data_IF_655921945449
#
_entry.id   IF_655921945449
#
_cell.length_a   1.000
_cell.length_b   1.000
_cell.length_c   1.000
_cell.angle_alpha   90.00
_cell.angle_beta   90.00
_cell.angle_gamma   90.00
#
_symmetry.space_group_name_H-M   'P 1'
#
loop_
_entity.id
_entity.type
_entity.pdbx_description
1 polymer ?
#
# COMPACT_ATOMS: atom_id res chain seq x y z
N UNK A 1 -0.92 -4.93 -17.41
CA UNK A 1 -2.03 -4.52 -16.81
C UNK A 1 -2.80 -3.66 -17.97
N UNK A 2 -4.34 -3.80 -18.27
CA UNK A 2 -5.02 -3.57 -19.53
C UNK A 2 -4.60 -1.94 -19.06
N UNK A 3 -4.83 -1.13 -19.91
CA UNK A 3 -5.33 0.27 -20.44
C UNK A 3 -6.98 0.36 -19.66
N UNK A 4 -6.66 1.78 -18.63
CA UNK A 4 -8.74 1.90 -18.28
C UNK A 4 -9.05 2.36 -19.22
N UNK A 5 -10.54 2.35 -19.10
CA UNK A 5 -11.83 2.62 -19.89
C UNK A 5 -11.71 3.46 -20.05
N UNK A 6 -11.02 4.83 -19.58
CA UNK A 6 -10.78 6.28 -20.57
C UNK A 6 -9.22 6.21 -21.41
N UNK A 7 -9.10 5.06 -21.55
CA UNK A 7 -7.41 5.10 -22.04
C UNK A 7 -6.68 5.44 -21.43
N UNK A 8 -6.47 5.80 -20.36
CA UNK A 8 -5.27 6.05 -19.62
C UNK A 8 -4.60 4.71 -19.47
N UNK A 9 -3.03 4.89 -18.90
CA UNK A 9 -2.25 4.04 -18.90
C UNK A 9 -1.86 3.77 -17.87
N UNK A 10 -2.16 2.93 -17.33
CA UNK A 10 -1.75 2.67 -15.36
C UNK A 10 0.16 2.12 -15.65
N UNK A 11 0.48 2.99 -14.84
CA UNK A 11 2.16 3.14 -14.67
C UNK A 11 3.19 2.43 -13.56
N UNK A 12 2.05 2.71 -12.39
CA UNK A 12 2.67 2.23 -11.06
C UNK A 12 1.27 1.73 -10.04
N UNK A 13 1.02 1.18 -9.14
CA UNK A 13 0.36 0.41 -8.21
C UNK A 13 0.96 0.70 -6.85
N UNK A 14 0.46 2.02 -5.66
CA UNK A 14 0.74 1.62 -4.53
C UNK A 14 0.25 1.61 -3.54
N UNK A 15 1.12 0.50 -2.97
CA UNK A 15 0.71 -0.53 -1.40
C UNK A 15 1.27 -0.03 -0.59
N UNK A 16 0.24 -0.50 0.67
CA UNK A 16 1.01 -0.09 2.10
C UNK A 16 0.65 -1.48 2.40
N UNK A 17 1.57 -1.87 2.90
CA UNK A 17 1.54 -3.16 4.06
C UNK A 17 0.61 -2.65 5.45
N UNK A 18 -0.08 -3.28 5.75
CA UNK A 18 -1.15 -3.48 7.09
C UNK A 18 -0.88 -3.91 8.25
N UNK A 19 -1.14 -3.68 9.35
CA UNK A 19 -1.49 -4.18 10.48
C UNK A 19 -2.44 -4.01 11.09
N UNK A 20 -2.83 -5.20 12.46
CA UNK A 20 -3.79 -4.93 12.82
C UNK A 20 -4.18 -4.00 14.61
N UNK A 21 -4.71 -3.03 14.06
CA UNK A 21 -4.78 -2.01 15.98
C UNK A 21 -4.99 -3.03 16.93
N UNK A 22 -3.85 -3.19 17.53
CA UNK A 22 -4.09 -3.55 19.09
C UNK A 22 -4.62 -2.74 20.43
N UNK A 23 -5.61 -2.23 20.14
CA UNK A 23 -6.81 -1.48 20.79
C UNK A 23 -7.62 -2.59 21.11
N UNK A 24 -8.07 -3.27 22.20
CA UNK A 24 -8.94 -4.55 22.04
C UNK A 24 -10.50 -4.18 21.83
N UNK A 25 -10.44 -2.48 21.64
CA UNK A 25 -12.18 -2.62 21.19
C UNK A 25 -12.08 -2.02 19.61
N UNK A 26 -11.36 -1.87 19.57
CA UNK A 26 -10.91 -1.51 17.82
C UNK A 26 -10.76 -2.64 16.72
N UNK A 27 -9.52 -3.46 16.89
CA UNK A 27 -9.06 -4.14 15.81
C UNK A 27 -8.94 -4.08 14.49
N UNK A 28 -9.21 -2.56 13.85
CA UNK A 28 -8.91 -2.17 12.94
C UNK A 28 -8.14 -2.52 11.93
N UNK A 29 -8.14 -2.60 10.87
CA UNK A 29 -7.12 -2.96 9.74
C UNK A 29 -6.28 -1.25 9.62
N UNK A 30 -4.97 -0.93 9.82
CA UNK A 30 -4.17 0.55 9.77
C UNK A 30 -3.15 -0.29 8.66
N UNK A 31 -3.19 1.06 7.68
CA UNK A 31 -2.32 0.39 6.41
C UNK A 31 -1.13 1.70 6.78
N UNK A 32 -0.19 0.78 6.96
CA UNK A 32 1.04 1.72 6.96
C UNK A 32 1.30 2.65 5.90
N UNK A 33 1.35 4.16 6.54
CA UNK A 33 1.76 5.01 5.07
C UNK A 33 2.82 5.77 6.26
N UNK A 34 3.63 6.46 5.76
CA UNK A 34 4.50 7.60 6.57
C UNK A 34 3.88 8.49 5.67
N UNK A 35 3.20 8.88 4.49
CA UNK A 35 3.14 10.13 4.11
C UNK A 35 1.95 10.35 3.23
N UNK A 36 0.52 10.97 3.31
CA UNK A 36 0.05 11.57 2.75
C UNK A 36 0.07 12.08 1.34
N UNK A 37 1.26 12.67 0.74
CA UNK A 37 1.27 13.28 0.34
C UNK A 37 1.54 11.96 -0.97
N UNK A 38 1.29 12.30 -2.56
CA UNK A 38 0.86 11.62 -3.71
C UNK A 38 2.14 12.25 -4.56
N UNK A 39 1.88 13.80 -4.81
CA UNK A 39 2.58 14.58 -5.72
C UNK A 39 2.89 15.79 -4.61
N UNK A 40 4.34 16.67 -4.87
CA UNK A 40 4.06 18.04 -3.78
C UNK A 40 5.31 18.77 -4.90
N UNK A 41 4.19 19.55 -5.99
CA UNK A 41 5.02 19.85 -7.13
C UNK A 41 4.61 21.57 -7.07
N UNK A 42 5.04 22.60 -7.75
CA UNK A 42 4.66 23.84 -7.35
C UNK A 42 3.26 23.71 -8.60
N UNK A 43 2.52 24.22 -8.66
CA UNK A 43 1.84 24.20 -9.21
C UNK A 43 0.39 23.04 -9.65
N UNK A 44 0.94 21.96 -8.83
CA UNK A 44 0.54 20.92 -8.89
C UNK A 44 0.67 19.97 -7.54
N UNK A 45 -0.01 19.66 -6.77
CA UNK A 45 -0.29 18.83 -5.47
C UNK A 45 -1.50 17.97 -5.74
N UNK A 46 -1.21 16.63 -5.18
CA UNK A 46 -1.99 15.41 -4.82
C UNK A 46 -1.39 14.40 -3.40
N UNK A 47 -2.97 14.50 -2.63
CA UNK A 47 -2.66 14.11 -1.40
C UNK A 47 -3.89 12.85 -1.50
N UNK A 48 -3.61 11.85 -0.65
CA UNK A 48 -4.38 10.73 0.12
C UNK A 48 -5.15 10.99 1.23
N UNK A 49 -6.77 11.30 1.17
CA UNK A 49 -7.23 11.00 2.36
C UNK A 49 -7.61 10.09 3.39
N UNK A 50 -7.59 9.81 4.11
CA UNK A 50 -7.89 8.59 5.02
C UNK A 50 -9.23 8.72 5.72
N UNK A 51 -10.21 7.69 5.38
CA UNK A 51 -11.50 8.10 5.96
C UNK A 51 -12.12 7.10 6.97
N UNK A 52 -12.09 7.01 8.07
CA UNK A 52 -12.52 6.22 8.78
C UNK A 52 -13.82 5.34 8.15
N UNK A 53 -13.55 3.67 8.72
CA UNK A 53 -15.05 3.48 8.43
C UNK A 53 -14.76 2.47 9.36
N UNK A 54 -15.69 3.17 10.69
CA UNK A 54 -16.13 2.53 12.14
C UNK A 54 -16.59 0.69 11.41
N UNK A 55 -17.98 0.82 10.35
CA UNK A 55 -18.49 -0.85 10.35
C UNK A 55 -17.68 -1.94 9.79
N UNK A 56 -16.78 -1.42 9.00
CA UNK A 56 -15.66 -2.53 8.12
C UNK A 56 -14.61 -2.65 8.97
N UNK A 57 -14.11 -1.68 10.03
CA UNK A 57 -13.08 -1.79 10.95
C UNK A 57 -11.57 -1.76 9.82
N UNK A 58 -11.77 -0.71 8.70
CA UNK A 58 -10.78 0.11 8.13
C UNK A 58 -10.72 1.54 7.89
N UNK A 59 -9.79 1.90 6.66
CA UNK A 59 -9.67 3.16 5.97
C UNK A 59 -9.83 3.21 4.98
N UNK A 60 -10.70 3.91 4.59
CA UNK A 60 -11.30 4.46 3.03
C UNK A 60 -10.09 5.57 2.28
N UNK A 61 -9.82 5.18 1.29
CA UNK A 61 -8.60 6.00 0.65
C UNK A 61 -9.86 7.51 -0.63
N UNK A 62 -9.21 8.12 -0.33
CA UNK A 62 -9.91 9.50 -1.16
C UNK A 62 -8.46 10.44 -1.70
N UNK A 63 -8.41 10.60 -3.11
CA UNK A 63 -7.64 11.33 -3.22
C UNK A 63 -7.76 12.41 -3.37
N UNK A 64 -7.36 13.79 -3.23
CA UNK A 64 -7.63 15.36 -3.31
C UNK A 64 -6.39 15.41 -4.07
N UNK A 65 -6.74 16.29 -5.45
CA UNK A 65 -6.22 17.38 -5.80
C UNK A 65 -6.15 18.61 -5.06
N UNK A 66 -4.82 19.21 -5.11
CA UNK A 66 -4.37 20.59 -4.93
C UNK A 66 -4.97 20.92 -3.57
N UNK A 67 -4.49 20.17 -2.51
CA UNK A 67 -5.28 20.65 -0.99
C UNK A 67 -3.96 21.43 -0.60
N UNK A 68 -5.06 22.38 0.31
CA UNK A 68 -4.00 23.07 1.15
C UNK A 68 -3.18 21.83 2.25
N UNK A 69 -2.05 22.72 2.78
CA UNK A 69 -0.90 22.10 3.19
C UNK A 69 -1.51 21.72 4.73
N UNK A 70 -2.34 22.47 5.39
CA UNK A 70 -3.16 22.30 6.24
C UNK A 70 -4.87 20.94 6.32
N UNK A 71 -4.76 20.74 5.54
CA UNK A 71 -5.85 19.62 5.04
C UNK A 71 -5.02 18.54 5.21
N UNK A 72 -3.58 17.95 4.75
CA UNK A 72 -3.19 17.11 4.43
C UNK A 72 -2.42 17.05 5.70
N UNK A 73 -3.36 15.60 6.26
CA UNK A 73 -2.78 15.35 7.86
C UNK A 73 -1.76 14.25 7.44
N UNK A 74 -0.63 13.87 8.79
CA UNK A 74 0.85 13.21 8.94
C UNK A 74 -0.17 11.75 8.57
N UNK A 75 1.14 10.56 7.72
CA UNK A 75 1.40 9.72 7.52
C UNK A 75 0.32 8.64 8.96
N UNK A 76 0.11 7.22 8.99
CA UNK A 76 -0.04 6.30 10.11
C UNK A 76 1.27 6.19 10.74
N UNK A 77 2.17 6.31 10.07
CA UNK A 77 3.75 5.46 10.60
C UNK A 77 4.36 6.53 11.05
N UNK A 78 4.95 7.32 12.50
CA UNK A 78 5.80 7.95 12.86
C UNK A 78 7.24 6.82 13.40
N UNK A 79 8.49 7.12 13.44
CA UNK A 79 9.73 6.56 14.13
C UNK A 79 9.29 4.86 14.32
N UNK A 80 8.61 4.19 13.16
CA UNK A 80 8.06 3.08 13.23
C UNK A 80 7.64 2.65 14.16
N UNK A 81 6.23 2.90 14.60
CA UNK A 81 5.10 2.91 15.20
C UNK A 81 4.20 3.25 14.30
N UNK A 82 2.48 3.07 14.48
CA UNK A 82 1.88 3.27 13.72
C UNK A 82 0.49 3.46 14.67
N UNK A 83 0.06 5.04 14.17
CA UNK A 83 -1.34 5.09 14.20
C UNK A 83 -2.78 4.86 14.17
N UNK A 84 -3.40 4.16 14.91
CA UNK A 84 -4.66 3.76 13.77
C UNK A 84 -5.55 5.09 13.70
N UNK A 85 -6.13 5.23 12.68
CA UNK A 85 -6.65 6.56 12.23
C UNK A 85 -8.18 6.55 12.86
N UNK A 86 -8.94 5.14 13.17
CA UNK A 86 -10.32 4.97 13.75
C UNK A 86 -10.29 5.40 15.11
N UNK A 87 -9.45 4.91 15.97
CA UNK A 87 -9.16 5.08 17.15
C UNK A 87 -8.23 5.78 17.90
N UNK A 88 -6.80 6.29 17.45
CA UNK A 88 -6.06 7.13 17.89
C UNK A 88 -5.06 6.27 18.52
N UNK A 89 -4.90 4.88 18.86
CA UNK A 89 -4.35 4.00 19.42
C UNK A 89 -2.79 4.25 18.67
N UNK A 90 -2.19 3.77 19.50
CA UNK A 90 -0.65 4.06 18.66
C UNK A 90 -0.35 2.58 18.70
N UNK A 91 -0.37 1.86 18.39
CA UNK A 91 1.15 0.29 18.11
C UNK A 91 2.16 0.39 18.06
N UNK A 92 3.36 0.12 19.00
CA UNK A 92 4.46 0.08 19.42
C UNK A 92 5.24 -0.25 18.47
N UNK A 93 6.45 0.25 18.14
CA UNK A 93 7.21 -0.17 16.69
C UNK A 93 7.22 -1.89 17.38
N UNK A 94 8.10 -3.04 18.27
CA UNK A 94 7.72 -3.47 18.54
C UNK A 94 7.23 -4.36 17.68
N UNK A 95 5.74 -3.80 18.13
CA UNK A 95 4.48 -4.91 18.04
C UNK A 95 4.32 -5.32 16.09
N UNK A 96 4.35 -3.72 15.76
CA UNK A 96 4.63 -3.35 14.29
C UNK A 96 5.40 -4.30 13.99
N UNK A 97 6.49 -4.41 14.03
CA UNK A 97 7.24 -5.48 13.58
C UNK A 97 7.16 -7.11 13.66
N UNK A 98 6.93 -7.11 14.74
CA UNK A 98 6.16 -8.81 15.09
C UNK A 98 5.23 -9.13 14.29
N UNK A 99 3.90 -8.36 13.74
CA UNK A 99 3.31 -8.58 13.16
C UNK A 99 3.32 -8.60 11.55
N UNK A 100 4.44 -7.97 11.38
CA UNK A 100 4.64 -8.00 9.73
C UNK A 100 6.11 -9.21 9.61
N UNK A 101 6.69 -9.62 10.79
CA UNK A 101 7.81 -10.54 10.42
C UNK A 101 6.50 -11.90 10.60
N UNK A 102 5.34 -12.13 11.16
CA UNK A 102 4.30 -13.07 11.48
C UNK A 102 3.87 -13.76 9.91
N UNK A 103 3.65 -12.11 9.30
CA UNK A 103 2.54 -12.39 7.78
C UNK A 103 3.27 -12.73 6.34
N UNK A 104 4.91 -12.22 6.82
CA UNK A 104 5.99 -12.52 5.16
C UNK A 104 5.98 -11.62 4.31
N UNK A 105 4.70 -10.89 3.98
CA UNK A 105 4.49 -10.05 3.00
C UNK A 105 4.26 -10.42 1.83
N UNK A 106 3.70 -9.87 0.78
CA UNK A 106 3.37 -10.43 -0.65
C UNK A 106 1.80 -9.44 -0.73
N UNK A 107 1.39 -10.26 -1.93
CA UNK A 107 0.15 -8.83 -2.47
C UNK A 107 -1.05 -9.41 -1.31
N UNK A 108 -1.45 -10.47 -0.32
CA UNK A 108 -2.37 -10.64 0.67
C UNK A 108 -1.87 -9.98 2.15
N UNK A 109 -0.93 -9.66 2.32
CA UNK A 109 -0.32 -8.38 2.89
C UNK A 109 -0.18 -7.37 3.02
N UNK A 110 -0.38 -6.59 2.01
CA UNK A 110 -1.14 -5.36 1.86
C UNK A 110 -2.34 -5.15 0.92
N UNK A 111 -2.37 -3.61 1.05
CA UNK A 111 -3.29 -2.81 0.26
C UNK A 111 -3.30 -2.19 -0.54
N UNK A 112 -3.83 -2.01 -1.34
CA UNK A 112 -3.17 -0.95 -2.44
C UNK A 112 -4.06 0.26 -2.36
N UNK A 113 -3.67 0.76 -2.49
CA UNK A 113 -4.20 2.60 -2.11
C UNK A 113 -4.39 3.97 -3.16
N UNK A 114 -3.59 3.68 -4.13
CA UNK A 114 -3.54 4.48 -5.72
C UNK A 114 -2.67 3.89 -6.72
N UNK A 115 -3.25 4.21 -7.61
CA UNK A 115 -3.32 3.66 -9.11
C UNK A 115 -2.61 4.94 -9.73
N UNK A 116 -1.04 4.84 -10.08
CA UNK A 116 -0.72 6.30 -11.04
C UNK A 116 -0.65 6.19 -12.73
N UNK A 117 -1.38 6.87 -13.61
CA UNK A 117 -1.66 6.56 -14.58
C UNK A 117 -1.16 7.49 -15.51
N UNK A 118 -1.05 7.33 -16.86
CA UNK A 118 -0.55 8.78 -18.10
C UNK A 118 -1.68 8.41 -19.25
N UNK A 119 -1.91 9.29 -19.61
CA UNK A 119 -2.70 10.23 -20.87
C UNK A 119 -1.58 10.22 -21.90
N UNK A 120 -2.42 9.41 -22.96
CA UNK A 120 -1.61 10.09 -24.48
C UNK A 120 -2.10 11.44 -24.76
N UNK A 121 -0.87 11.95 -24.96
CA UNK A 121 -1.31 13.63 -25.74
C UNK A 121 -1.25 14.56 -24.19
N UNK A 122 -1.39 14.10 -22.84
CA UNK A 122 -1.37 15.36 -21.58
C UNK A 122 -0.29 14.52 -20.85
N UNK A 123 1.18 15.57 -20.96
CA UNK A 123 1.76 15.95 -19.89
C UNK A 123 1.50 15.87 -18.21
N UNK A 124 2.14 14.48 -17.69
CA UNK A 124 1.60 14.54 -16.44
C UNK A 124 1.71 12.76 -16.01
N UNK A 125 1.32 12.89 -14.47
CA UNK A 125 0.82 11.92 -13.94
C UNK A 125 -0.45 12.19 -13.15
N UNK A 126 -1.22 10.97 -13.41
CA UNK A 126 -2.62 11.02 -12.34
C UNK A 126 -2.61 10.13 -11.67
N UNK A 127 -3.94 10.29 -10.71
CA UNK A 127 -3.74 9.49 -9.32
C UNK A 127 -5.51 9.36 -9.47
N UNK A 128 -5.85 7.80 -9.14
CA UNK A 128 -6.72 7.26 -9.07
C UNK A 128 -6.69 6.18 -7.63
N UNK A 129 -8.00 6.18 -7.02
CA UNK A 129 -8.06 5.01 -6.37
C UNK A 129 -8.42 3.71 -7.06
N UNK A 130 -7.80 2.34 -6.56
CA UNK A 130 -7.49 1.36 -7.09
C UNK A 130 -9.73 0.96 -7.37
N UNK A 131 -9.92 0.42 -8.87
CA UNK A 131 -10.78 -0.30 -9.03
C UNK A 131 -11.03 -1.87 -8.43
N UNK A 132 -12.25 -2.53 -8.63
CA UNK A 132 -11.75 -3.69 -8.78
C UNK A 132 -11.36 -4.40 -9.42
N UNK A 133 -11.46 -4.12 -11.01
CA UNK A 133 -10.12 -4.50 -12.04
C UNK A 133 -8.65 -4.80 -11.80
N UNK A 134 -8.38 -3.46 -10.65
CA UNK A 134 -7.03 -3.16 -10.57
C UNK A 134 -6.90 -4.68 -9.68
N UNK A 135 -7.80 -5.07 -8.47
CA UNK A 135 -7.81 -6.17 -7.80
C UNK A 135 -7.47 -7.66 -8.37
N UNK A 136 -8.88 -7.57 -9.04
CA UNK A 136 -8.72 -8.82 -9.95
C UNK A 136 -7.65 -9.01 -10.59
N UNK A 137 -6.99 -8.11 -11.64
CA UNK A 137 -5.73 -7.94 -12.26
C UNK A 137 -4.63 -9.13 -11.22
N UNK A 138 -5.09 -8.36 -10.08
CA UNK A 138 -3.39 -8.63 -9.01
C UNK A 138 -3.98 -10.44 -8.35
N UNK A 139 -5.13 -10.26 -8.19
CA UNK A 139 -5.96 -11.81 -7.80
C UNK A 139 -5.37 -12.62 -8.58
N UNK A 140 -5.77 -12.66 -10.42
CA UNK A 140 -5.27 -13.75 -11.23
C UNK A 140 -3.72 -13.38 -11.53
N UNK A 141 -3.10 -12.51 -11.45
CA UNK A 141 -1.47 -13.02 -11.42
C UNK A 141 -1.02 -13.43 -10.42
N UNK A 142 -1.51 -13.04 -9.25
CA UNK A 142 -0.64 -14.50 -7.93
C UNK A 142 -1.17 -15.49 -7.77
N UNK A 143 -2.55 -15.96 -8.81
CA UNK A 143 -2.67 -17.12 -9.03
C UNK A 143 -1.59 -17.98 -9.70
N UNK A 144 -1.44 -17.59 -11.43
CA UNK A 144 -0.75 -17.37 -12.27
C UNK A 144 0.83 -17.90 -11.98
N UNK A 145 1.48 -16.98 -10.88
CA UNK A 145 2.78 -17.01 -9.69
C UNK A 145 2.59 -18.72 -9.18
N UNK A 146 1.70 -18.82 -8.82
CA UNK A 146 2.05 -20.04 -7.49
C UNK A 146 1.69 -21.14 -8.36
N UNK A 147 0.92 -21.38 -10.02
CA UNK A 147 0.64 -22.18 -10.78
C UNK A 147 2.01 -22.38 -11.16
N UNK A 148 3.43 -21.05 -11.77
CA UNK A 148 4.22 -21.40 -11.86
C UNK A 148 5.40 -21.87 -11.10
N UNK A 149 5.38 -21.64 -10.18
CA UNK A 149 6.07 -22.05 -8.93
C UNK A 149 5.80 -23.57 -8.78
N UNK A 150 4.86 -23.58 -8.88
CA UNK A 150 4.29 -25.81 -8.43
C UNK A 150 4.74 -26.13 -9.85
N UNK A 151 5.20 -25.84 -11.14
CA UNK A 151 4.81 -26.05 -12.47
C UNK A 151 6.81 -26.36 -12.36
N UNK A 152 7.42 -25.40 -11.81
CA UNK A 152 8.83 -25.25 -11.93
C UNK A 152 9.62 -26.15 -11.40
N UNK A 153 10.48 -26.81 -12.16
CA UNK A 153 11.68 -27.41 -11.30
C UNK A 153 13.06 -27.90 -11.62
N UNK A 154 13.28 -26.25 -12.04
CA UNK A 154 14.50 -25.90 -12.22
C UNK A 154 15.06 -25.07 -11.19
N UNK A 155 16.49 -25.03 -11.66
CA UNK A 155 17.19 -23.88 -9.97
C UNK A 155 17.78 -22.56 -10.76
N UNK A 156 17.43 -21.56 -10.48
CA UNK A 156 17.07 -21.41 -8.89
C UNK A 156 15.56 -21.06 -8.71
N UNK A 157 15.19 -20.91 -7.66
CA UNK A 157 13.47 -20.68 -8.12
C UNK A 157 12.94 -19.43 -8.39
N UNK A 158 11.75 -19.98 -9.13
CA UNK A 158 11.23 -18.38 -9.65
C UNK A 158 11.16 -17.41 -9.08
N UNK A 159 11.21 -17.73 -7.90
CA UNK A 159 11.11 -16.58 -6.77
C UNK A 159 12.15 -16.97 -5.55
N UNK A 160 13.58 -16.00 -5.62
CA UNK A 160 14.36 -15.98 -5.29
C UNK A 160 14.19 -16.07 -3.64
N UNK A 161 13.96 -17.07 -2.82
CA UNK A 161 14.37 -17.61 -1.15
C UNK A 161 15.24 -17.70 -0.77
N UNK A 162 16.42 -17.52 -1.33
CA UNK A 162 17.90 -17.44 -0.45
C UNK A 162 17.92 -16.46 0.74
N UNK A 163 18.05 -16.80 1.82
CA UNK A 163 18.15 -15.49 3.01
C UNK A 163 19.49 -14.57 2.34
N UNK A 164 18.67 -13.40 2.79
CA UNK A 164 19.86 -11.67 2.18
C UNK A 164 20.66 -12.07 3.57
N UNK A 165 22.42 -11.91 3.40
CA UNK A 165 23.82 -12.02 4.08
C UNK A 165 23.64 -11.23 4.75
N UNK A 166 23.53 -11.83 6.16
CA UNK A 166 23.78 -10.97 7.83
C UNK A 166 24.76 -10.33 7.81
N UNK A 167 24.72 -9.34 6.89
CA UNK A 167 26.10 -7.83 6.96
C UNK A 167 25.86 -7.63 8.08
N UNK A 168 26.43 -7.13 8.57
CA UNK A 168 26.87 -6.41 9.75
C UNK A 168 25.70 -4.58 9.83
N UNK A 169 24.85 -4.58 10.19
CA UNK A 169 23.94 -3.48 9.99
C UNK A 169 23.45 -3.02 9.54
N UNK A 170 23.38 -3.19 8.15
CA UNK A 170 22.46 -2.71 7.51
C UNK A 170 20.97 -3.27 7.08
N UNK A 171 20.91 -4.55 8.04
CA UNK A 171 19.20 -4.70 7.64
C UNK A 171 18.91 -5.02 9.30
N UNK A 172 19.74 -5.03 10.39
CA UNK A 172 19.35 -5.11 11.40
C UNK A 172 17.60 -4.04 12.05
#
# INVERSE_FOLDING_TARGET
YPKDPDGATPIAYLWARTITCENPSCGAEVPLIRSLWLAKKTGRSVALKLTPNSAEKKVDFEIIENPNTREVKEGTVARGSATCPLCGYTTPVKSVRAQLKKRYGGAADARMFCVITTRANVLGKFYRIPSQRDLDVVFEASKELERRKRDWKGEPDIVPNEPLPIMSGVFN
#
